data_IF_314622242488
#
_entry.id   IF_314622242488
#
_cell.length_a   1.000
_cell.length_b   1.000
_cell.length_c   1.000
_cell.angle_alpha   90.00
_cell.angle_beta   90.00
_cell.angle_gamma   90.00
#
_symmetry.space_group_name_H-M   'P 1'
#
loop_
_entity.id
_entity.type
_entity.pdbx_description
1 polymer ?
#
# COMPACT_ATOMS: atom_id res chain seq x y z
N UNK A 1 3.84 13.97 -12.71
CA UNK A 1 4.46 13.84 -11.56
C UNK A 1 5.56 13.03 -11.57
N UNK A 2 6.90 12.94 -12.08
CA UNK A 2 7.62 11.84 -12.29
C UNK A 2 7.98 11.38 -11.10
N UNK A 3 8.00 10.17 -10.95
CA UNK A 3 8.63 9.67 -9.79
C UNK A 3 10.09 9.51 -9.50
N UNK A 4 10.87 9.45 -8.21
CA UNK A 4 12.30 9.72 -7.97
C UNK A 4 12.37 8.19 -8.42
N UNK A 5 13.68 8.16 -9.04
CA UNK A 5 13.98 6.81 -9.36
C UNK A 5 14.12 6.30 -7.62
N UNK A 6 13.92 5.06 -7.76
CA UNK A 6 14.09 4.26 -6.44
C UNK A 6 14.71 2.84 -6.45
N UNK A 7 16.01 2.28 -6.34
CA UNK A 7 16.21 1.23 -6.84
C UNK A 7 15.35 0.11 -5.90
N UNK A 8 15.10 -1.30 -6.73
CA UNK A 8 13.83 -2.18 -6.52
C UNK A 8 14.67 -3.19 -5.39
N UNK A 9 13.85 -3.08 -3.93
CA UNK A 9 13.99 -4.60 -2.60
C UNK A 9 13.01 -4.68 -2.66
N UNK A 10 12.98 -5.78 -1.96
CA UNK A 10 12.08 -7.07 -1.75
C UNK A 10 11.53 -6.73 -0.15
N UNK A 11 10.36 -6.91 0.16
CA UNK A 11 9.80 -6.32 1.39
C UNK A 11 10.88 -6.76 2.77
N UNK A 12 11.69 -7.30 2.98
CA UNK A 12 12.87 -7.64 3.95
C UNK A 12 14.42 -6.85 3.87
N UNK A 13 14.10 -6.02 2.51
CA UNK A 13 15.16 -5.18 2.61
C UNK A 13 15.03 -3.56 2.47
N UNK A 14 13.47 -3.35 3.48
CA UNK A 14 13.26 -1.72 3.29
C UNK A 14 14.21 -1.03 3.12
N UNK A 15 14.09 0.44 2.56
CA UNK A 15 14.96 1.29 2.71
C UNK A 15 14.83 2.22 4.38
N UNK A 16 15.89 3.13 4.74
CA UNK A 16 15.41 3.50 5.67
C UNK A 16 13.96 4.71 5.73
N UNK A 17 13.82 5.30 4.52
CA UNK A 17 12.59 5.84 4.25
C UNK A 17 11.22 4.66 4.54
N UNK A 18 11.67 3.95 3.60
CA UNK A 18 10.62 3.05 3.33
C UNK A 18 9.92 2.55 5.20
N UNK A 19 10.90 2.17 5.79
CA UNK A 19 10.89 1.39 6.75
C UNK A 19 10.42 2.33 8.13
N UNK A 20 10.65 3.40 8.13
CA UNK A 20 10.23 4.57 8.99
C UNK A 20 8.75 4.65 8.99
N UNK A 21 8.38 5.03 7.57
CA UNK A 21 6.90 5.42 6.82
C UNK A 21 6.17 4.24 6.74
N UNK A 22 6.69 2.88 7.40
CA UNK A 22 5.69 1.88 7.28
C UNK A 22 5.32 1.82 9.17
N UNK A 23 5.97 2.22 9.92
CA UNK A 23 6.09 1.88 11.28
C UNK A 23 5.07 3.18 11.74
N UNK A 24 5.23 4.15 11.49
CA UNK A 24 4.59 5.46 11.72
C UNK A 24 3.37 5.01 11.09
N UNK A 25 2.83 4.56 10.18
CA UNK A 25 1.46 4.03 9.11
C UNK A 25 0.96 3.19 10.28
N UNK A 26 2.01 2.11 10.62
CA UNK A 26 0.92 1.14 11.50
C UNK A 26 0.84 2.17 13.23
N UNK A 27 1.31 2.70 13.28
CA UNK A 27 0.96 3.89 14.59
C UNK A 27 0.02 4.28 14.58
N UNK A 28 -0.21 5.30 13.21
CA UNK A 28 -1.31 6.18 13.56
C UNK A 28 -2.63 5.42 12.52
N UNK A 29 -2.57 4.60 12.06
CA UNK A 29 -3.45 3.72 11.47
C UNK A 29 -3.79 3.78 9.51
N UNK A 30 -3.07 4.67 9.45
CA UNK A 30 -3.50 5.66 8.45
C UNK A 30 -2.18 6.35 7.80
N UNK A 31 -2.01 7.07 6.68
CA UNK A 31 -0.95 7.56 6.20
C UNK A 31 -1.90 8.65 4.95
N UNK A 32 -1.09 10.14 4.67
CA UNK A 32 -1.29 10.96 4.17
C UNK A 32 -0.93 10.01 2.53
N UNK A 33 -1.64 10.86 1.46
CA UNK A 33 -1.18 10.23 0.47
C UNK A 33 0.04 10.78 -0.46
N UNK A 34 0.57 12.05 0.07
CA UNK A 34 1.70 12.81 -0.29
C UNK A 34 2.80 11.92 0.68
N UNK A 35 2.68 11.36 1.92
CA UNK A 35 3.67 10.92 2.39
C UNK A 35 4.10 9.19 1.61
N UNK A 36 3.26 9.08 1.14
CA UNK A 36 2.74 7.54 0.53
C UNK A 36 4.00 7.60 -0.65
N UNK A 37 3.71 8.69 -1.22
CA UNK A 37 5.16 9.28 -2.94
C UNK A 37 6.61 9.46 -2.46
N UNK A 38 6.98 9.32 -1.28
CA UNK A 38 8.16 9.20 -0.91
C UNK A 38 8.78 8.01 -0.37
N UNK A 39 8.25 7.33 -0.04
CA UNK A 39 8.67 5.94 -0.11
C UNK A 39 7.93 4.71 -1.42
N UNK A 40 8.62 4.94 -2.30
CA UNK A 40 7.13 4.31 -3.55
C UNK A 40 7.91 3.24 -3.91
N UNK A 41 8.84 2.21 -3.26
CA UNK A 41 8.88 1.06 -2.75
C UNK A 41 7.97 0.09 -2.21
N UNK A 42 6.88 0.81 -1.04
CA UNK A 42 5.76 0.39 -0.52
C UNK A 42 4.51 0.40 -1.21
N UNK A 43 4.76 1.19 -2.33
CA UNK A 43 3.77 0.97 -2.91
C UNK A 43 3.74 -0.51 -4.52
N UNK A 44 5.02 -0.34 -4.84
CA UNK A 44 5.51 -1.53 -5.44
C UNK A 44 5.77 -2.91 -5.17
N UNK A 45 6.32 -2.91 -3.70
CA UNK A 45 6.05 -4.39 -3.03
C UNK A 45 4.31 -4.41 -2.37
N UNK A 46 3.54 -3.78 -2.41
CA UNK A 46 2.04 -3.25 -2.08
C UNK A 46 1.97 -3.44 -0.89
N UNK A 47 2.77 -3.03 0.12
CA UNK A 47 2.38 -2.65 1.74
C UNK A 47 0.93 -1.09 1.92
N UNK A 48 1.48 -0.62 1.11
CA UNK A 48 0.53 0.75 0.83
C UNK A 48 -0.22 0.42 -0.36
N UNK A 49 -1.28 0.65 -0.49
CA UNK A 49 -2.13 1.11 -1.01
C UNK A 49 -2.79 2.23 -1.31
N UNK A 50 -2.76 3.12 -2.43
CA UNK A 50 -3.54 4.40 -2.52
C UNK A 50 -5.02 4.48 -1.89
N UNK A 51 -5.70 4.97 -0.68
CA UNK A 51 -7.13 4.48 -0.72
C UNK A 51 -7.91 4.71 -1.91
N UNK A 52 -8.45 3.80 -2.12
CA UNK A 52 -9.62 3.86 -3.82
C UNK A 52 -10.58 5.12 -3.37
N UNK A 53 -10.98 6.40 -3.05
CA UNK A 53 -11.34 7.45 -2.77
C UNK A 53 -12.34 7.28 -1.26
N UNK A 54 -11.93 6.26 -0.96
CA UNK A 54 -12.79 5.65 0.32
C UNK A 54 -12.33 6.30 1.88
N UNK A 55 -13.18 6.72 2.54
CA UNK A 55 -13.11 7.19 3.78
C UNK A 55 -13.33 6.19 4.96
N UNK A 56 -13.83 5.11 4.69
CA UNK A 56 -14.10 3.98 5.96
C UNK A 56 -13.75 2.66 5.15
N UNK A 57 -13.26 1.99 6.09
CA UNK A 57 -12.39 0.61 5.90
C UNK A 57 -13.87 -0.44 4.83
N UNK A 58 -15.22 0.10 5.55
CA UNK A 58 -16.16 -0.60 5.18
C UNK A 58 -16.42 -0.44 3.26
N UNK A 59 -16.82 0.42 3.21
CA UNK A 59 -16.56 0.98 1.92
C UNK A 59 -15.80 0.77 1.26
N UNK A 60 -14.55 0.84 1.74
CA UNK A 60 -13.40 -0.25 1.37
C UNK A 60 -13.16 -1.49 0.35
N UNK A 61 -13.38 -2.13 1.46
CA UNK A 61 -14.17 -3.32 1.11
C UNK A 61 -14.97 -3.69 0.23
N UNK A 62 -15.97 -2.90 0.30
CA UNK A 62 -16.70 -3.00 -0.92
C UNK A 62 -16.71 -2.40 -1.96
N UNK A 63 -15.91 -1.34 -2.31
CA UNK A 63 -15.15 -1.16 -3.40
C UNK A 63 -13.76 -1.79 -3.94
N UNK A 64 -13.48 -2.79 -3.00
CA UNK A 64 -12.33 -3.68 -3.74
C UNK A 64 -12.89 -5.01 -4.13
N UNK A 65 -14.36 -5.02 -3.27
CA UNK A 65 -15.19 -6.27 -4.02
C UNK A 65 -16.05 -5.95 -5.10
N UNK A 66 -16.00 -5.27 -5.51
CA UNK A 66 -16.89 -4.47 -6.78
C UNK A 66 -15.99 -4.57 -7.99
N UNK A 67 -14.39 -4.36 -8.18
CA UNK A 67 -13.75 -3.55 -9.06
C UNK A 67 -13.33 -5.13 -9.74
N UNK A 68 -13.54 -6.07 -9.08
CA UNK A 68 -13.04 -7.40 -9.42
C UNK A 68 -11.75 -7.72 -9.77
N UNK A 69 -11.02 -7.00 -8.49
CA UNK A 69 -9.48 -7.28 -8.45
C UNK A 69 -8.97 -8.68 -7.51
N UNK A 70 -10.25 -8.56 -6.48
CA UNK A 70 -9.79 -10.35 -5.56
C UNK A 70 -10.49 -11.75 -6.58
N UNK A 71 -9.56 -12.15 -7.36
CA UNK A 71 -9.77 -13.70 -7.63
C UNK A 71 -9.39 -14.41 -6.43
N UNK A 72 -10.52 -15.26 -6.01
CA UNK A 72 -10.76 -16.06 -5.72
C UNK A 72 -9.80 -17.57 -5.59
N UNK A 73 -8.69 -16.98 -5.45
CA UNK A 73 -7.32 -18.28 -5.59
C UNK A 73 -8.51 -19.28 -4.79
N UNK A 74 -8.94 -20.46 -5.50
CA UNK A 74 -9.56 -21.52 -5.03
C UNK A 74 -9.11 -22.27 -4.04
N UNK A 75 -9.85 -22.15 -2.66
CA UNK A 75 -9.73 -23.51 -1.86
C UNK A 75 -9.33 -24.87 -2.30
N UNK A 76 -8.00 -25.38 -2.48
CA UNK A 76 -7.70 -26.43 -3.29
C UNK A 76 -7.98 -27.33 -1.79
N UNK A 77 -8.38 -28.54 -1.68
CA UNK A 77 -8.93 -29.37 -0.82
C UNK A 77 -7.84 -30.18 0.07
#
# INVERSE_FOLDING_TARGET
MTRPPHPEHDVEDLCDAGTQLYDRTLAEGRIAAADAESAPCLLDIGLLSPALGSESRAQLGYLIARSGILKQEGTEE
#
